data_IF_076925577574
#
_entry.id   IF_076925577574
#
_cell.length_a   1.000
_cell.length_b   1.000
_cell.length_c   1.000
_cell.angle_alpha   90.00
_cell.angle_beta   90.00
_cell.angle_gamma   90.00
#
_symmetry.space_group_name_H-M   'P 1'
#
loop_
_entity.id
_entity.type
_entity.pdbx_description
1 polymer ?
#
# COMPACT_ATOMS: atom_id res chain seq x y z
N UNK A 1 -8.69 5.67 -38.36
CA UNK A 1 -7.38 6.77 -36.96
C UNK A 1 -7.38 6.07 -35.73
N UNK A 2 -6.93 4.99 -35.69
CA UNK A 2 -7.01 4.28 -34.44
C UNK A 2 -6.37 4.50 -33.23
N UNK A 3 -6.37 5.31 -32.45
CA UNK A 3 -6.38 5.43 -31.06
C UNK A 3 -4.62 4.24 -30.57
N UNK A 4 -3.56 4.55 -30.83
CA UNK A 4 -2.87 4.24 -29.73
C UNK A 4 -2.87 4.23 -28.22
N UNK A 5 -3.61 3.31 -27.92
CA UNK A 5 -3.66 4.06 -26.55
C UNK A 5 -1.74 3.51 -26.17
N UNK A 6 -1.04 4.57 -25.76
CA UNK A 6 0.04 4.35 -25.33
C UNK A 6 0.03 3.21 -24.21
N UNK A 7 0.16 1.97 -24.36
CA UNK A 7 0.18 1.00 -23.72
C UNK A 7 1.75 1.25 -22.70
N UNK A 8 2.13 1.82 -21.80
CA UNK A 8 3.12 2.45 -20.76
C UNK A 8 3.36 0.65 -20.43
N UNK A 9 4.58 0.11 -20.96
CA UNK A 9 4.66 -1.62 -19.70
C UNK A 9 5.17 -1.30 -18.53
N UNK A 10 4.02 -1.84 -18.23
CA UNK A 10 3.98 -2.27 -16.35
C UNK A 10 5.42 -2.85 -16.17
N UNK A 11 5.62 -2.71 -14.97
CA UNK A 11 6.76 -3.24 -14.08
C UNK A 11 6.52 -2.98 -12.54
N UNK A 12 6.39 -4.03 -11.68
CA UNK A 12 6.24 -4.33 -10.38
C UNK A 12 7.39 -4.97 -9.84
N UNK A 13 7.89 -4.29 -8.66
CA UNK A 13 8.50 -4.11 -7.69
C UNK A 13 8.84 -4.62 -6.46
N UNK A 14 9.26 -5.35 -5.73
CA UNK A 14 8.93 -5.05 -3.77
C UNK A 14 10.05 -4.66 -3.34
N UNK A 15 9.63 -4.38 -2.01
CA UNK A 15 10.39 -3.93 -0.72
C UNK A 15 10.74 -4.82 -0.17
N UNK A 16 11.16 -5.75 1.32
CA UNK A 16 11.51 -6.26 2.03
C UNK A 16 10.23 -6.83 3.15
N UNK A 17 9.57 -5.99 3.13
CA UNK A 17 8.23 -6.16 4.36
C UNK A 17 7.68 -7.08 3.78
N UNK A 18 7.21 -7.87 2.79
CA UNK A 18 6.62 -8.89 2.75
C UNK A 18 6.82 -9.63 1.34
N UNK A 19 7.42 -10.01 0.85
CA UNK A 19 8.56 -10.63 -0.75
C UNK A 19 6.94 -11.63 -0.93
N UNK A 20 6.66 -12.56 -0.17
CA UNK A 20 5.92 -13.59 -0.26
C UNK A 20 4.47 -12.93 -1.28
N UNK A 21 3.92 -12.01 -0.46
CA UNK A 21 2.56 -11.18 -1.00
C UNK A 21 3.00 -10.61 -2.32
N UNK A 22 4.24 -9.89 -2.30
CA UNK A 22 4.33 -9.35 -3.71
C UNK A 22 4.56 -10.17 -4.86
N UNK A 23 5.22 -11.73 -4.73
CA UNK A 23 5.59 -12.33 -5.49
C UNK A 23 3.70 -13.18 -6.05
N UNK A 24 3.48 -13.12 -5.34
CA UNK A 24 1.59 -13.70 -5.16
C UNK A 24 1.13 -12.84 -6.56
N UNK A 25 1.27 -11.32 -6.05
CA UNK A 25 0.61 -10.89 -6.94
C UNK A 25 0.79 -10.57 -8.17
N UNK A 26 2.60 -10.26 -7.96
CA UNK A 26 3.26 -10.25 -9.68
C UNK A 26 2.85 -11.53 -9.99
N UNK A 27 2.97 -12.72 -9.59
CA UNK A 27 2.11 -13.54 -10.64
C UNK A 27 1.25 -14.25 -10.94
N UNK A 28 -0.04 -13.48 -10.16
CA UNK A 28 -1.32 -13.02 -10.29
C UNK A 28 -1.63 -12.38 -11.66
N UNK A 29 -0.67 -11.42 -11.52
CA UNK A 29 -0.79 -10.33 -13.21
C UNK A 29 -0.23 -10.90 -14.07
N UNK A 30 0.97 -12.08 -14.04
CA UNK A 30 1.05 -12.29 -15.24
C UNK A 30 2.33 -12.41 -15.34
N UNK A 31 3.52 -11.82 -14.36
CA UNK A 31 4.74 -11.38 -14.49
C UNK A 31 5.52 -11.74 -13.07
N UNK A 32 6.64 -11.76 -13.16
CA UNK A 32 8.01 -12.00 -12.41
C UNK A 32 8.08 -10.32 -11.30
N UNK A 33 8.64 -10.14 -10.11
CA UNK A 33 8.93 -9.25 -9.90
C UNK A 33 10.11 -8.76 -11.01
N UNK A 34 10.33 -7.21 -10.98
CA UNK A 34 11.57 -6.75 -11.34
C UNK A 34 12.46 -6.88 -10.26
N UNK A 35 13.85 -7.11 -10.54
CA UNK A 35 14.96 -6.75 -10.09
C UNK A 35 15.47 -5.39 -9.15
N UNK A 36 15.68 -5.38 -7.62
CA UNK A 36 16.04 -4.41 -7.32
C UNK A 36 16.82 -5.02 -5.94
N UNK A 37 17.97 -4.36 -5.78
CA UNK A 37 18.61 -4.14 -4.75
C UNK A 37 18.67 -2.88 -3.62
N UNK A 38 18.26 -3.88 -2.60
CA UNK A 38 18.25 -3.32 -1.51
C UNK A 38 19.33 -3.54 -0.53
N UNK A 39 20.08 -2.58 0.00
CA UNK A 39 21.26 -3.12 1.04
C UNK A 39 21.19 -2.08 1.65
N UNK A 40 21.94 -2.17 3.12
CA UNK A 40 22.44 -1.56 4.22
C UNK A 40 24.08 -1.25 3.87
N UNK A 41 24.41 -0.32 4.42
CA UNK A 41 25.80 -0.02 4.31
C UNK A 41 25.88 -0.52 5.93
N UNK A 42 27.30 -0.22 6.12
CA UNK A 42 27.92 -0.42 7.34
C UNK A 42 27.40 0.29 8.83
N UNK A 43 26.99 1.28 8.67
CA UNK A 43 26.78 2.54 9.28
C UNK A 43 24.85 2.56 9.39
N UNK A 44 24.07 1.31 8.79
CA UNK A 44 23.03 1.48 8.69
C UNK A 44 22.09 1.97 7.74
N UNK A 45 22.65 2.87 7.03
CA UNK A 45 21.98 3.51 5.65
C UNK A 45 21.93 2.84 4.98
N UNK A 46 20.16 3.08 4.53
CA UNK A 46 19.82 2.30 2.81
C UNK A 46 20.44 2.53 1.84
N UNK A 47 19.97 1.42 0.92
CA UNK A 47 20.62 2.04 -0.59
C UNK A 47 19.83 0.98 -1.49
N UNK A 48 18.92 2.34 -2.68
CA UNK A 48 18.35 1.51 -3.17
C UNK A 48 19.00 1.78 -4.95
N UNK A 49 18.49 0.53 -5.48
CA UNK A 49 18.59 0.49 -7.05
C UNK A 49 18.00 -0.47 -8.00
N UNK A 50 17.29 -0.21 -8.20
CA UNK A 50 16.81 -0.66 -9.91
C UNK A 50 17.81 -1.34 -10.77
N UNK A 51 17.84 -2.83 -10.77
CA UNK A 51 18.77 -3.69 -11.85
C UNK A 51 18.75 -3.18 -13.01
N UNK A 52 17.32 -2.77 -13.60
CA UNK A 52 16.88 -3.07 -14.90
C UNK A 52 16.05 -1.45 -15.13
N UNK A 53 15.92 -0.59 -16.52
CA UNK A 53 15.48 0.06 -17.10
C UNK A 53 14.31 0.32 -16.64
N UNK A 54 13.60 1.49 -16.34
CA UNK A 54 12.16 1.32 -15.60
C UNK A 54 11.89 2.66 -16.44
N UNK A 55 12.61 3.26 -17.46
CA UNK A 55 12.30 5.00 -18.24
C UNK A 55 10.89 4.57 -18.89
N UNK A 56 9.90 5.96 -18.71
CA UNK A 56 8.94 5.49 -19.39
C UNK A 56 8.07 4.51 -18.96
N UNK A 57 8.23 3.51 -18.15
CA UNK A 57 7.22 2.51 -17.26
C UNK A 57 6.11 2.71 -16.35
N UNK A 58 5.33 2.31 -16.11
CA UNK A 58 3.98 2.13 -15.45
C UNK A 58 4.73 1.58 -13.86
N UNK A 59 5.23 1.80 -13.06
CA UNK A 59 6.00 1.46 -11.86
C UNK A 59 4.90 0.72 -10.72
N UNK A 60 4.89 -0.21 -10.45
CA UNK A 60 4.40 -0.62 -8.88
C UNK A 60 5.26 -1.47 -8.37
N UNK A 61 4.98 -0.51 -7.16
CA UNK A 61 5.67 -0.77 -5.60
C UNK A 61 5.58 -1.03 -4.87
N UNK A 62 5.26 -2.28 -3.97
CA UNK A 62 4.93 -3.06 -3.29
C UNK A 62 5.86 -3.33 -2.45
N UNK A 63 5.30 -2.41 -1.07
CA UNK A 63 5.70 -2.51 0.37
C UNK A 63 4.59 -2.08 1.62
N UNK A 64 4.42 -2.67 2.59
CA UNK A 64 4.03 -2.87 3.69
C UNK A 64 5.04 -1.72 4.30
N UNK A 65 4.19 -0.69 5.40
CA UNK A 65 4.84 0.08 6.23
C UNK A 65 4.92 -0.33 7.46
N UNK A 66 4.39 -1.34 8.11
CA UNK A 66 4.70 -2.15 9.32
C UNK A 66 6.05 -2.04 9.64
N UNK A 67 6.34 -2.04 11.25
CA UNK A 67 7.40 -1.94 11.90
C UNK A 67 8.65 -2.95 11.58
N UNK A 68 9.83 -3.04 10.82
CA UNK A 68 10.24 -1.74 11.27
C UNK A 68 9.91 -0.44 10.92
N UNK A 69 10.87 0.52 11.28
CA UNK A 69 10.73 1.84 10.43
C UNK A 69 10.86 2.27 9.57
N UNK A 70 12.39 1.16 9.56
CA UNK A 70 12.84 1.11 7.92
C UNK A 70 12.24 0.94 6.93
N UNK A 71 11.26 0.02 6.91
CA UNK A 71 10.14 0.09 5.48
C UNK A 71 9.60 1.22 5.17
N UNK A 72 9.37 2.14 5.60
CA UNK A 72 9.20 3.42 4.93
C UNK A 72 9.82 4.38 4.20
N UNK A 73 11.22 4.14 4.90
CA UNK A 73 12.51 4.78 4.56
C UNK A 73 12.77 4.24 3.00
N UNK A 74 12.68 2.94 2.98
CA UNK A 74 12.83 1.86 1.82
C UNK A 74 11.72 2.08 0.91
N UNK A 75 10.45 2.15 1.25
CA UNK A 75 9.61 2.81 -0.06
C UNK A 75 9.82 4.23 -0.47
N UNK A 76 10.09 5.32 0.21
CA UNK A 76 10.63 6.64 -0.19
C UNK A 76 11.35 6.83 -1.10
N UNK A 77 12.70 5.64 -0.19
CA UNK A 77 13.80 5.41 -1.53
C UNK A 77 13.61 4.42 -2.89
N UNK A 78 12.88 3.79 -2.77
CA UNK A 78 12.06 3.23 -4.01
C UNK A 78 11.29 3.92 -4.77
N UNK A 79 11.05 4.96 -4.46
CA UNK A 79 10.04 6.34 -5.36
C UNK A 79 10.51 7.00 -5.67
N UNK A 80 11.88 7.83 -5.15
CA UNK A 80 12.60 8.54 -5.13
C UNK A 80 13.62 7.83 -6.51
N UNK A 81 14.25 6.72 -6.13
CA UNK A 81 14.88 6.08 -6.90
C UNK A 81 14.50 5.85 -8.59
N UNK A 82 12.76 5.46 -7.96
CA UNK A 82 12.19 5.54 -9.74
C UNK A 82 11.75 6.54 -10.77
N UNK A 83 11.78 8.01 -9.75
CA UNK A 83 11.36 9.29 -9.99
C UNK A 83 12.06 9.79 -10.92
N UNK A 84 14.03 9.58 -10.50
CA UNK A 84 15.06 9.91 -11.20
C UNK A 84 15.70 8.85 -11.93
N UNK A 85 15.08 7.59 -12.19
CA UNK A 85 14.74 6.88 -13.52
C UNK A 85 14.05 7.22 -14.60
N UNK A 86 13.28 8.31 -14.12
CA UNK A 86 12.27 8.54 -15.49
C UNK A 86 10.84 7.63 -15.33
N UNK A 87 11.01 7.20 -14.50
CA UNK A 87 9.79 5.72 -14.55
C UNK A 87 8.68 7.38 -15.16
N UNK A 88 7.56 6.88 -15.90
CA UNK A 88 6.53 7.61 -16.31
C UNK A 88 5.21 7.79 -15.41
N UNK A 89 4.94 6.72 -14.28
CA UNK A 89 3.95 6.86 -13.15
C UNK A 89 4.82 5.74 -12.33
N UNK A 90 4.82 6.18 -10.94
CA UNK A 90 4.90 5.93 -9.72
C UNK A 90 3.48 5.26 -8.80
N UNK A 91 3.21 3.77 -8.91
CA UNK A 91 1.97 3.72 -7.80
C UNK A 91 2.56 2.98 -7.06
N UNK A 92 2.55 3.28 -5.63
CA UNK A 92 2.95 2.35 -3.95
C UNK A 92 2.13 1.78 -3.72
N UNK A 93 1.70 0.87 -3.51
CA UNK A 93 1.02 -0.61 -3.26
C UNK A 93 1.08 -0.91 -2.19
N UNK A 94 0.64 -0.49 -0.70
CA UNK A 94 1.04 -0.38 0.75
C UNK A 94 -0.55 -1.26 0.98
N UNK A 95 0.12 -2.44 1.22
CA UNK A 95 -1.26 -3.49 1.85
C UNK A 95 -1.52 -3.17 2.95
N UNK A 96 -0.24 -2.74 4.40
CA UNK A 96 -0.46 -2.18 5.80
C UNK A 96 -0.29 -0.73 5.51
N UNK A 97 -0.82 -0.03 6.01
CA UNK A 97 -0.20 1.35 5.84
C UNK A 97 -0.07 1.64 7.75
N UNK A 98 1.37 1.81 7.71
CA UNK A 98 1.62 2.08 8.86
C UNK A 98 1.35 3.33 9.39
N UNK A 99 1.42 3.69 11.02
CA UNK A 99 0.80 5.19 11.33
C UNK A 99 -0.61 5.39 11.07
N UNK A 100 -1.36 4.41 10.57
CA UNK A 100 -2.77 4.76 10.38
C UNK A 100 -3.50 5.31 11.51
N UNK A 101 -3.60 4.47 12.49
CA UNK A 101 -3.75 5.03 14.62
C UNK A 101 -3.35 6.33 14.24
N UNK A 102 -2.77 7.41 13.95
CA UNK A 102 -2.46 8.68 14.51
C UNK A 102 -2.72 9.66 13.30
N UNK A 103 -4.06 9.71 12.89
CA UNK A 103 -4.74 10.31 12.17
C UNK A 103 -5.43 11.62 12.57
N UNK A 104 -5.05 11.99 13.76
CA UNK A 104 -6.03 13.22 14.36
C UNK A 104 -5.34 13.31 15.59
N UNK A 105 -5.53 14.32 15.67
CA UNK A 105 -4.68 15.51 17.23
C UNK A 105 -6.11 14.96 18.45
N UNK A 106 -5.89 13.58 19.11
CA UNK A 106 -6.42 13.53 20.05
C UNK A 106 -6.32 14.37 21.26
N UNK A 107 -4.99 14.67 21.17
CA UNK A 107 -4.50 15.69 22.13
C UNK A 107 -3.85 16.95 22.08
N UNK A 108 -3.35 17.71 23.20
CA UNK A 108 -2.39 19.10 22.56
C UNK A 108 -1.00 18.34 22.07
N UNK A 109 -0.64 19.20 20.85
CA UNK A 109 1.08 18.77 20.46
C UNK A 109 1.44 17.48 20.66
N UNK A 110 0.10 16.55 19.87
CA UNK A 110 0.90 15.47 19.35
C UNK A 110 0.81 15.79 17.44
N UNK A 111 1.56 14.31 17.34
CA UNK A 111 1.71 14.78 15.19
C UNK A 111 0.45 13.85 15.06
N UNK A 112 0.27 14.37 13.81
CA UNK A 112 -0.52 13.49 12.50
C UNK A 112 0.29 13.20 11.79
N UNK A 113 0.88 11.40 12.50
CA UNK A 113 1.61 10.97 11.73
C UNK A 113 1.38 10.07 10.66
N UNK A 114 -0.36 10.05 9.93
CA UNK A 114 -0.53 9.27 9.14
C UNK A 114 -0.38 10.55 8.11
N UNK A 115 -0.58 11.98 8.23
CA UNK A 115 -0.79 12.93 7.38
C UNK A 115 0.67 13.34 6.99
N UNK A 116 1.77 13.09 7.77
CA UNK A 116 2.94 13.07 7.65
C UNK A 116 3.60 12.49 6.84
N UNK A 117 3.34 10.69 7.19
CA UNK A 117 3.42 9.89 5.90
C UNK A 117 2.96 9.66 4.71
N UNK A 118 1.74 10.22 4.61
CA UNK A 118 0.98 10.73 3.33
C UNK A 118 1.60 11.95 2.27
N UNK A 119 2.17 12.89 2.87
CA UNK A 119 3.21 13.52 2.89
C UNK A 119 4.37 13.18 1.60
N UNK A 120 4.81 12.40 3.07
CA UNK A 120 6.30 11.92 2.59
C UNK A 120 6.62 11.32 0.86
N UNK A 121 5.36 10.33 0.96
CA UNK A 121 4.67 9.93 -0.04
C UNK A 121 4.65 10.55 -1.21
N UNK A 122 3.81 11.88 -1.35
CA UNK A 122 3.35 12.80 -2.15
C UNK A 122 5.02 13.43 -2.60
N UNK A 123 5.23 13.72 -1.97
CA UNK A 123 6.83 14.31 -2.08
C UNK A 123 8.10 13.66 -2.28
N UNK A 124 7.57 12.48 -2.15
CA UNK A 124 9.06 11.73 -2.83
C UNK A 124 8.60 11.61 -4.16
N UNK A 125 7.29 11.42 -4.70
CA UNK A 125 6.90 10.98 -6.04
C UNK A 125 6.18 10.48 -6.27
N UNK A 126 5.12 9.87 -5.46
CA UNK A 126 4.31 8.43 -5.72
C UNK A 126 2.90 9.24 -6.52
N UNK A 127 2.28 9.04 -7.67
CA UNK A 127 1.48 9.67 -8.07
C UNK A 127 0.29 8.83 -7.98
N UNK A 128 0.33 7.79 -7.35
CA UNK A 128 -1.01 7.07 -6.89
C UNK A 128 -0.79 5.77 -5.84
N UNK A 129 -1.86 6.16 -4.85
CA UNK A 129 -1.67 5.05 -3.33
C UNK A 129 -2.86 3.87 -4.06
N UNK A 130 -2.12 2.61 -3.51
CA UNK A 130 -3.27 1.71 -3.38
C UNK A 130 -3.15 1.14 -1.98
N UNK A 131 -4.04 0.97 -1.33
CA UNK A 131 -3.89 0.89 0.01
C UNK A 131 -5.08 -0.27 0.55
N UNK A 132 -5.04 -0.94 1.57
CA UNK A 132 -6.01 -1.71 2.13
C UNK A 132 -6.58 -1.54 3.48
N UNK A 133 -7.96 -1.69 4.01
CA UNK A 133 -8.38 -1.51 5.21
C UNK A 133 -7.82 -0.35 6.06
N UNK A 134 -7.85 0.87 5.82
CA UNK A 134 -7.24 1.66 6.15
C UNK A 134 -7.75 1.96 7.68
N UNK A 135 -7.29 2.34 8.88
CA UNK A 135 -7.75 2.28 10.14
C UNK A 135 -9.01 3.35 10.21
N UNK A 136 -8.79 4.69 9.23
CA UNK A 136 -9.83 5.53 9.35
C UNK A 136 -9.93 5.83 7.87
N UNK A 137 -11.16 5.45 7.16
CA UNK A 137 -11.05 5.99 5.96
C UNK A 137 -10.93 7.31 5.46
N UNK A 138 -10.94 8.24 5.79
CA UNK A 138 -10.55 9.65 5.44
C UNK A 138 -9.43 10.09 5.37
N UNK A 139 -8.25 8.52 6.01
CA UNK A 139 -6.89 9.43 5.41
C UNK A 139 -6.47 9.06 3.69
N UNK A 140 -8.10 8.85 3.19
CA UNK A 140 -7.57 8.95 1.63
C UNK A 140 -7.97 10.77 1.39
N UNK A 141 -8.34 11.56 2.26
CA UNK A 141 -8.27 12.29 2.11
C UNK A 141 -6.75 13.47 2.50
N UNK A 142 -5.99 13.06 3.03
CA UNK A 142 -4.59 13.25 3.39
C UNK A 142 -3.68 13.54 2.31
N UNK A 143 -4.01 12.58 1.19
CA UNK A 143 -3.67 12.67 0.12
C UNK A 143 -3.44 13.67 -1.07
N UNK A 144 -3.56 14.00 -1.73
CA UNK A 144 -3.60 15.07 -2.93
C UNK A 144 -3.56 14.24 -4.51
N UNK A 145 -3.09 13.14 -4.32
CA UNK A 145 -3.05 12.12 -5.18
C UNK A 145 -4.07 11.12 -5.16
N UNK A 146 -4.60 10.27 -6.12
CA UNK A 146 -5.79 9.52 -6.44
C UNK A 146 -5.06 8.23 -5.48
N UNK A 147 -5.72 7.96 -4.37
CA UNK A 147 -5.54 6.83 -3.48
C UNK A 147 -6.93 5.53 -3.87
N UNK A 148 -6.61 4.40 -4.30
CA UNK A 148 -7.65 3.33 -4.35
C UNK A 148 -7.84 2.85 -2.85
N UNK A 149 -8.48 2.43 -2.10
CA UNK A 149 -8.86 1.63 -0.78
C UNK A 149 -9.43 1.07 -1.00
N UNK A 150 -8.98 -0.13 -0.75
CA UNK A 150 -9.61 -1.78 -1.47
C UNK A 150 -9.81 -2.30 0.37
N UNK A 151 -10.68 -3.30 -0.14
CA UNK A 151 -11.42 -3.59 1.54
C UNK A 151 -11.13 -5.05 1.34
N UNK A 152 -10.61 -5.70 2.39
CA UNK A 152 -10.33 -7.04 2.63
C UNK A 152 -11.62 -7.94 2.88
N UNK A 153 -13.02 -7.04 3.49
CA UNK A 153 -14.55 -7.85 3.55
C UNK A 153 -14.43 -8.47 2.21
N UNK A 154 -13.92 -7.90 0.98
CA UNK A 154 -14.71 -8.97 -0.34
C UNK A 154 -14.07 -10.25 0.02
N UNK A 155 -13.00 -10.75 0.17
CA UNK A 155 -12.20 -11.68 0.64
C UNK A 155 -12.74 -12.70 1.80
N UNK A 156 -12.65 -12.00 3.24
CA UNK A 156 -13.01 -13.02 4.28
C UNK A 156 -14.90 -12.75 4.25
N UNK A 157 -15.46 -12.53 3.69
CA UNK A 157 -17.05 -12.58 3.35
C UNK A 157 -17.30 -13.29 3.06
N UNK A 158 -16.49 -14.21 2.08
CA UNK A 158 -16.45 -15.50 1.01
C UNK A 158 -16.27 -16.27 2.37
N UNK A 159 -14.90 -16.13 1.99
CA UNK A 159 -14.63 -17.14 3.61
C UNK A 159 -15.38 -17.91 4.97
N UNK A 160 -15.73 -16.66 4.91
CA UNK A 160 -16.86 -17.62 6.58
C UNK A 160 -17.99 -17.74 6.25
N UNK A 161 -18.64 -17.40 5.17
CA UNK A 161 -19.79 -18.28 4.30
C UNK A 161 -19.32 -19.62 4.00
N UNK A 162 -18.16 -20.17 3.40
CA UNK A 162 -17.82 -21.46 3.16
C UNK A 162 -17.35 -22.00 4.50
N UNK A 163 -17.60 -21.46 5.82
CA UNK A 163 -17.63 -22.39 6.92
C UNK A 163 -18.72 -23.15 7.44
N UNK A 164 -19.51 -22.46 7.06
CA UNK A 164 -21.26 -22.65 7.60
C UNK A 164 -21.86 -22.93 8.68
N UNK A 165 -21.22 -21.53 9.28
CA UNK A 165 -21.31 -21.57 10.57
C UNK A 165 -22.76 -21.47 10.96
N UNK A 166 -23.12 -22.28 11.54
CA UNK A 166 -24.54 -22.21 12.28
C UNK A 166 -24.97 -20.64 13.59
N UNK A 167 -25.66 -20.16 13.50
CA UNK A 167 -25.97 -19.12 14.37
C UNK A 167 -25.13 -18.17 13.98
N UNK A 168 -24.26 -17.58 13.31
CA UNK A 168 -23.48 -16.86 12.89
C UNK A 168 -23.33 -15.30 14.05
N UNK A 169 -23.14 -15.06 14.85
CA UNK A 169 -22.61 -13.76 15.70
C UNK A 169 -21.28 -13.10 15.11
N UNK A 170 -21.91 -11.87 14.80
CA UNK A 170 -20.54 -11.00 14.59
C UNK A 170 -20.24 -9.75 15.47
N UNK A 171 -19.20 -10.28 15.85
CA UNK A 171 -18.97 -8.90 17.65
C UNK A 171 -17.82 -8.04 17.29
N UNK A 172 -18.34 -6.81 17.34
CA UNK A 172 -17.63 -5.48 17.49
C UNK A 172 -16.80 -5.58 18.80
N UNK A 173 -15.39 -5.53 18.58
CA UNK A 173 -14.34 -5.57 19.20
C UNK A 173 -14.43 -4.43 20.68
N UNK A 174 -14.69 -3.37 20.05
CA UNK A 174 -14.83 -2.29 20.82
C UNK A 174 -15.55 -1.03 19.63
N UNK A 175 -15.78 0.09 20.31
CA UNK A 175 -17.12 1.29 19.41
C UNK A 175 -16.69 1.74 17.93
N UNK A 176 -15.01 1.94 18.42
CA UNK A 176 -14.56 1.90 16.81
C UNK A 176 -14.74 0.96 15.87
N UNK A 177 -14.97 -0.27 16.11
CA UNK A 177 -15.40 -1.38 15.05
C UNK A 177 -16.58 -1.49 15.21
N UNK A 178 -17.78 -1.01 15.26
CA UNK A 178 -19.04 -1.42 15.01
C UNK A 178 -19.53 -1.17 13.52
N UNK A 179 -18.89 0.55 12.95
CA UNK A 179 -19.37 0.35 11.76
C UNK A 179 -18.80 -0.87 10.49
N UNK A 180 -17.69 -1.41 11.01
CA UNK A 180 -16.74 -2.63 10.39
C UNK A 180 -17.79 -4.08 10.08
N UNK A 181 -17.94 -4.04 11.73
CA UNK A 181 -18.73 -5.00 12.18
C UNK A 181 -20.12 -5.02 11.53
N UNK A 182 -21.16 -3.92 11.96
CA UNK A 182 -22.32 -4.12 11.18
C UNK A 182 -22.47 -4.17 9.11
N UNK A 183 -21.38 -3.75 8.61
CA UNK A 183 -21.08 -3.99 7.39
C UNK A 183 -21.06 -5.51 6.80
N UNK A 184 -20.03 -6.17 7.86
CA UNK A 184 -19.56 -7.64 7.61
C UNK A 184 -21.52 -8.62 8.16
N UNK A 185 -21.99 -8.11 9.18
CA UNK A 185 -23.43 -9.14 9.33
C UNK A 185 -23.94 -8.49 8.44
N UNK A 186 -24.57 -7.15 8.01
CA UNK A 186 -24.76 -7.24 6.64
C UNK A 186 -24.73 -7.78 5.48
N UNK A 187 -23.58 -7.87 5.02
CA UNK A 187 -23.29 -8.86 3.88
C UNK A 187 -23.15 -10.34 4.47
N UNK A 188 -23.51 -11.00 5.37
CA UNK A 188 -23.39 -12.16 6.06
C UNK A 188 -25.24 -12.85 6.18
N UNK A 189 -26.11 -11.77 5.96
CA UNK A 189 -27.42 -12.14 5.75
C UNK A 189 -27.75 -11.53 7.60
#
# INVERSE_FOLDING_TARGET
MLHHYDFRPISIFAGRSNPVLAEAIAGHYGQRLGNVTIKEFSDGELYVRFEESIRGRDVYLIQSTNPPASNWLELLLMIDAARRASADRITAVIPYFGYARQERKDQPRVSIAAKLMANMLTTAGADRILTMDLHAPQIQGFFDIPVDHLYGSAVFVDAIRHMHIDNLLIVAPDMGFIKRARAYASKMG
#
